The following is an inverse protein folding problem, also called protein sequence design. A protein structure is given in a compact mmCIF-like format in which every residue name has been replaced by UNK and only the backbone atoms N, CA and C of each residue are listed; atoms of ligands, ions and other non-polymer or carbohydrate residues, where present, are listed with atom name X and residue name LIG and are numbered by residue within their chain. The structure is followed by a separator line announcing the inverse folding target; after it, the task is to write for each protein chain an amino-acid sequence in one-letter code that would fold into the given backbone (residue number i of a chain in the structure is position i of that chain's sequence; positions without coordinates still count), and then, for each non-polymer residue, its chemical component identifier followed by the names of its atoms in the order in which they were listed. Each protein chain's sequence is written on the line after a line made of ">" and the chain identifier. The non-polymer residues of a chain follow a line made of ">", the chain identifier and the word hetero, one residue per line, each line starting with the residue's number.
data_IF_820561064589
#
_entry.id   IF_820561064589
#
_cell.length_a   1.000
_cell.length_b   1.000
_cell.length_c   1.000
_cell.angle_alpha   90.00
_cell.angle_beta   90.00
_cell.angle_gamma   90.00
#
_symmetry.space_group_name_H-M   'P 1'
#
loop_
_entity.id
_entity.type
_entity.pdbx_description
1 polymer ?
#
# COMPACT_ATOMS: atom_id res chain seq x y z
N UNK A 1 2.89 11.09 -9.65
CA UNK A 1 1.66 10.72 -8.97
C UNK A 1 2.30 10.19 -7.43
N UNK A 2 1.65 10.46 -6.50
CA UNK A 2 1.81 10.28 -5.39
C UNK A 2 1.89 8.80 -4.95
N UNK A 3 2.30 7.69 -4.62
CA UNK A 3 2.10 5.98 -4.61
C UNK A 3 2.15 5.79 -2.71
N UNK A 4 1.42 5.51 -1.69
CA UNK A 4 1.99 4.26 -0.99
C UNK A 4 1.60 3.01 -1.42
N UNK A 5 2.87 2.42 -1.15
CA UNK A 5 3.07 1.06 -0.89
C UNK A 5 3.39 0.83 0.06
N UNK A 6 1.60 -0.01 0.78
CA UNK A 6 1.63 -0.74 2.05
C UNK A 6 2.37 -2.41 2.05
N UNK A 7 3.21 -2.58 2.47
CA UNK A 7 3.99 -3.97 2.41
C UNK A 7 2.94 -4.84 4.05
N UNK A 8 2.77 -5.84 4.11
CA UNK A 8 2.58 -6.33 4.50
C UNK A 8 4.25 -7.81 5.24
N UNK A 9 4.95 -7.96 5.74
CA UNK A 9 6.15 -8.38 6.04
C UNK A 9 5.91 -9.85 5.89
N UNK A 10 4.39 -10.52 6.78
CA UNK A 10 4.34 -11.81 7.18
C UNK A 10 3.48 -12.65 6.35
N UNK A 11 3.33 -11.58 5.09
CA UNK A 11 2.64 -12.35 4.03
C UNK A 11 3.92 -13.51 3.12
N UNK A 12 3.68 -14.65 2.71
CA UNK A 12 4.49 -15.64 2.18
C UNK A 12 5.05 -15.09 1.05
N UNK A 13 4.07 -14.42 0.23
CA UNK A 13 4.43 -14.14 -1.08
C UNK A 13 5.44 -12.59 -1.47
N UNK A 14 5.96 -11.88 -0.03
CA UNK A 14 6.67 -11.22 0.45
C UNK A 14 8.06 -11.20 0.80
N UNK A 15 8.96 -10.67 0.11
CA UNK A 15 10.72 -11.10 0.51
C UNK A 15 11.11 -9.73 0.32
N UNK A 16 12.28 -9.48 1.26
CA UNK A 16 13.03 -8.12 0.87
C UNK A 16 13.34 -8.13 -0.83
N UNK A 17 13.89 -9.01 -1.69
CA UNK A 17 13.87 -9.25 -2.68
C UNK A 17 13.08 -8.57 -4.02
N UNK A 18 11.39 -8.92 -3.42
CA UNK A 18 10.77 -8.89 -4.50
C UNK A 18 10.17 -7.42 -3.79
N UNK A 19 10.08 -7.02 -2.56
CA UNK A 19 9.76 -5.60 -2.04
C UNK A 19 10.63 -4.72 -2.91
N UNK A 20 11.91 -4.82 -2.84
CA UNK A 20 13.15 -3.77 -3.58
C UNK A 20 12.40 -4.31 -5.56
N UNK A 21 12.27 -5.08 -6.20
CA UNK A 21 11.70 -4.97 -7.27
C UNK A 21 10.42 -3.99 -7.72
N UNK A 22 9.30 -4.25 -7.00
CA UNK A 22 8.27 -3.64 -6.58
C UNK A 22 8.03 -2.14 -6.79
N UNK A 23 8.94 -1.32 -5.78
CA UNK A 23 9.32 -0.45 -5.67
C UNK A 23 10.02 0.38 -6.53
N UNK A 24 11.25 -0.61 -6.74
CA UNK A 24 11.58 -0.35 -8.28
C UNK A 24 10.91 0.27 -9.20
N UNK A 25 9.93 -0.96 -9.78
CA UNK A 25 9.15 -0.55 -11.10
C UNK A 25 7.67 0.58 -10.79
N UNK A 26 7.45 0.48 -9.43
CA UNK A 26 6.39 1.82 -9.41
C UNK A 26 6.76 3.06 -9.25
N UNK A 27 8.89 3.43 -8.64
CA UNK A 27 9.28 4.60 -9.00
C UNK A 27 9.73 5.15 -10.50
N UNK A 28 8.98 4.18 -11.05
CA UNK A 28 9.27 4.59 -12.50
C UNK A 28 8.06 5.12 -13.08
N UNK A 29 6.95 5.33 -12.01
CA UNK A 29 5.52 5.80 -12.65
C UNK A 29 5.22 6.90 -11.86
N UNK A 30 5.95 7.10 -10.40
CA UNK A 30 5.32 7.53 -9.22
C UNK A 30 6.26 8.28 -8.08
N UNK A 31 6.06 9.26 -7.13
CA UNK A 31 6.76 8.96 -6.21
C UNK A 31 6.29 7.89 -5.32
N UNK A 32 6.81 6.92 -4.46
CA UNK A 32 6.98 5.84 -3.94
C UNK A 32 6.91 5.98 -2.38
N UNK A 33 6.05 6.45 -1.32
CA UNK A 33 6.22 5.77 -0.18
C UNK A 33 6.10 4.37 0.26
N UNK A 34 7.21 3.68 1.43
CA UNK A 34 7.06 3.06 1.85
C UNK A 34 6.44 2.35 2.82
N UNK A 35 5.65 2.23 3.91
CA UNK A 35 5.42 1.48 4.46
C UNK A 35 5.11 -0.01 5.15
N UNK A 36 5.33 -0.32 6.39
CA UNK A 36 5.14 -1.70 7.02
C UNK A 36 4.24 -1.97 8.39
N UNK A 37 3.38 -2.68 7.34
CA UNK A 37 2.65 -3.31 8.63
C UNK A 37 3.02 -4.05 9.04
N UNK A 38 2.81 -3.92 10.92
CA UNK A 38 3.11 -4.80 11.95
C UNK A 38 1.80 -5.97 12.59
N UNK A 39 0.84 -5.67 12.27
CA UNK A 39 -1.06 -6.07 12.62
C UNK A 39 -1.55 -6.05 11.87
N UNK A 40 -2.78 -6.75 12.15
CA UNK A 40 -3.81 -6.54 11.66
C UNK A 40 -5.07 -5.10 11.84
N UNK A 41 -5.35 -4.52 10.83
CA UNK A 41 -5.90 -3.24 11.01
C UNK A 41 -4.94 -1.90 10.42
N UNK A 42 -3.37 -2.13 10.75
CA UNK A 42 -2.49 -1.12 9.98
C UNK A 42 -2.61 -0.70 8.51
N UNK A 43 -2.56 -1.42 7.58
CA UNK A 43 -3.08 -1.17 5.89
C UNK A 43 -4.38 -0.23 6.11
N UNK A 44 -5.25 -0.27 6.59
CA UNK A 44 -6.66 0.53 6.56
C UNK A 44 -6.59 2.16 7.19
N UNK A 45 -5.31 2.27 8.63
CA UNK A 45 -5.22 3.09 8.77
C UNK A 45 -4.10 3.78 7.93
N UNK A 46 -3.25 3.09 7.60
CA UNK A 46 -2.18 3.94 6.61
C UNK A 46 -3.02 4.43 5.01
N UNK A 47 -4.04 3.25 4.50
CA UNK A 47 -4.90 3.93 3.43
C UNK A 47 -5.48 5.19 3.68
N UNK A 48 -6.25 5.37 4.91
CA UNK A 48 -7.15 6.36 4.95
C UNK A 48 -6.25 7.62 5.46
N UNK A 49 -5.48 7.21 6.36
CA UNK A 49 -4.09 8.98 6.43
C UNK A 49 -4.00 9.31 4.65
N UNK A 50 -3.85 8.19 3.96
CA UNK A 50 -2.91 8.41 2.57
C UNK A 50 -3.91 9.26 1.60
N UNK A 51 -5.15 8.94 2.11
CA UNK A 51 -6.32 9.26 1.14
C UNK A 51 -6.62 10.80 2.20
N UNK A 52 -6.80 11.40 3.20
CA UNK A 52 -6.79 12.27 3.98
C UNK A 52 -4.94 13.23 3.03
N UNK A 53 -4.19 12.79 2.81
CA UNK A 53 -2.94 13.49 2.49
C UNK A 53 -3.55 13.69 0.75
N UNK A 54 -4.35 13.18 0.16
CA UNK A 54 -4.59 13.42 -1.32
C UNK A 54 -3.75 12.22 -2.03
N UNK A 55 -3.00 11.66 -1.47
CA UNK A 55 -2.46 10.93 -2.38
C UNK A 55 -3.05 9.66 -3.26
N UNK A 56 -2.17 9.38 -4.48
CA UNK A 56 -3.24 9.29 -5.64
C UNK A 56 -3.56 8.00 -5.93
N UNK A 57 -2.87 6.88 -4.77
CA UNK A 57 -3.12 5.63 -5.19
C UNK A 57 -2.03 4.96 -3.60
N UNK A 58 -2.56 3.82 -3.64
CA UNK A 58 -2.54 2.85 -2.22
C UNK A 58 -2.45 2.02 -2.59
N UNK A 59 -0.98 1.21 -2.80
CA UNK A 59 -1.07 -0.25 -3.23
C UNK A 59 -0.91 -1.14 -2.07
N UNK A 60 -1.65 -2.41 -1.98
CA UNK A 60 -1.21 -3.44 -1.10
C UNK A 60 -0.45 -4.40 -1.22
N UNK A 61 0.79 -4.23 -0.92
CA UNK A 61 1.88 -5.10 -1.23
C UNK A 61 1.66 -6.40 -0.08
N UNK A 62 1.17 -7.59 -0.28
CA UNK A 62 0.76 -8.39 0.96
C UNK A 62 -0.02 -10.13 0.39
N UNK A 63 -0.91 -9.98 0.92
CA UNK A 63 -2.34 -11.14 0.18
C UNK A 63 -3.36 -10.82 0.45
N UNK A 64 -4.88 -11.28 0.47
CA UNK A 64 -5.97 -10.71 -0.04
C UNK A 64 -6.51 -9.76 1.23
N UNK A 65 -5.65 -10.48 2.37
CA UNK A 65 -6.61 -9.63 4.11
C UNK A 65 -5.80 -8.17 3.52
N UNK A 66 -4.39 -8.09 3.36
CA UNK A 66 -3.88 -6.51 3.31
C UNK A 66 -4.40 -5.79 2.00
N UNK A 67 -5.18 -6.30 1.01
CA UNK A 67 -5.90 -5.42 -0.40
C UNK A 67 -7.12 -5.09 0.55
N UNK A 68 -8.02 -6.19 1.13
CA UNK A 68 -8.88 -5.84 1.75
C UNK A 68 -8.83 -4.61 3.07
N UNK A 69 -8.08 -4.73 3.51
CA UNK A 69 -7.97 -3.53 4.43
C UNK A 69 -7.36 -2.31 3.54
N UNK A 70 -6.70 -1.85 2.38
CA UNK A 70 -6.35 -1.23 1.52
C UNK A 70 -7.69 -0.32 1.11
N UNK A 71 -8.30 -1.47 0.61
CA UNK A 71 -9.69 -1.14 -0.18
C UNK A 71 -10.81 -0.58 1.35
N UNK A 72 -10.68 -1.09 2.12
CA UNK A 72 -11.74 0.06 3.15
C UNK A 72 -11.03 0.72 3.50
N UNK A 73 -9.95 1.03 3.67
CA UNK A 73 -9.56 2.59 4.20
C UNK A 73 -9.35 3.50 2.81
N UNK A 74 -9.78 3.42 1.52
CA UNK A 74 -9.66 3.97 0.85
C UNK A 74 -11.16 4.27 0.02
N UNK A 75 -12.44 3.36 0.73
CA UNK A 75 -13.34 3.18 0.13
C UNK A 75 -14.02 4.28 0.07
N UNK A 76 -14.71 5.21 -0.64
CA UNK A 76 -15.49 6.59 -0.54
C UNK A 76 -14.46 7.83 -0.81
N UNK A 77 -13.09 7.70 -1.04
CA UNK A 77 -12.39 8.30 -1.09
C UNK A 77 -12.31 8.39 -3.06
N UNK A 78 -11.00 9.47 -3.17
CA UNK A 78 -10.73 9.87 -4.65
C UNK A 78 -9.41 9.30 -4.98
N UNK A 79 -8.73 8.52 -4.17
CA UNK A 79 -7.40 8.01 -3.77
C UNK A 79 -8.08 5.92 -3.99
N UNK A 80 -6.93 6.22 -5.10
CA UNK A 80 -7.22 4.52 -6.23
C UNK A 80 -7.02 3.70 -5.20
N UNK A 81 -7.14 2.16 -5.21
CA UNK A 81 -6.49 1.10 -4.83
C UNK A 81 -5.97 0.30 -5.71
N UNK A 82 -4.83 -0.04 -5.34
CA UNK A 82 -3.87 -0.85 -5.98
C UNK A 82 -3.55 -2.15 -5.72
#
# INVERSE_FOLDING_TARGET
>A
MRILLVVNAFASSVTARNTVVVHRALSQVGEVEVVETNRRGHATRFAQDAARRGVDVVIGYGGDGTLNEVATGVAGTDTALG
#
